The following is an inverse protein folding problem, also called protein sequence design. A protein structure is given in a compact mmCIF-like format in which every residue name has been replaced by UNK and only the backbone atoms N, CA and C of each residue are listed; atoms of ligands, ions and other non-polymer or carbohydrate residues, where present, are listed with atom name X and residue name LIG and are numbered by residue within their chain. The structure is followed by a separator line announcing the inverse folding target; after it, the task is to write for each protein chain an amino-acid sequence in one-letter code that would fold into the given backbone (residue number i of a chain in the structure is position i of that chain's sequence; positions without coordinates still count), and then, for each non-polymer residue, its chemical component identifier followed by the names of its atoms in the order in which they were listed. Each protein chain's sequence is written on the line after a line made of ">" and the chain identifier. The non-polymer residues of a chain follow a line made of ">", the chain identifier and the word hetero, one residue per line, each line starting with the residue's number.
data_IF_228565473708
#
_entry.id   IF_228565473708
#
_cell.length_a   1.000
_cell.length_b   1.000
_cell.length_c   1.000
_cell.angle_alpha   90.00
_cell.angle_beta   90.00
_cell.angle_gamma   90.00
#
_symmetry.space_group_name_H-M   'P 1'
#
loop_
_entity.id
_entity.type
_entity.pdbx_description
1 polymer ?
#
# COMPACT_ATOMS: atom_id res chain seq x y z
N UNK A 1 -11.10 -23.69 3.56
CA UNK A 1 -11.24 -22.55 3.74
C UNK A 1 -9.87 -21.38 3.40
N UNK A 2 -9.95 -20.78 2.79
CA UNK A 2 -8.81 -20.10 2.43
C UNK A 2 -8.74 -18.80 3.38
N UNK A 3 -7.24 -19.33 4.27
CA UNK A 3 -7.08 -18.13 5.09
C UNK A 3 -6.55 -16.79 4.42
N UNK A 4 -7.40 -15.89 4.80
CA UNK A 4 -7.11 -14.51 4.40
C UNK A 4 -5.89 -13.67 5.09
N UNK A 5 -5.32 -14.17 5.80
CA UNK A 5 -3.68 -13.55 5.96
C UNK A 5 -2.46 -13.34 5.11
N UNK A 6 -3.09 -12.13 4.32
CA UNK A 6 -1.89 -11.40 3.82
C UNK A 6 -1.97 -10.37 2.91
N UNK A 7 -3.05 -9.19 3.37
CA UNK A 7 -3.38 -8.13 2.69
C UNK A 7 -1.80 -7.51 2.70
N UNK A 8 -1.17 -7.62 2.09
CA UNK A 8 -0.14 -6.99 1.62
C UNK A 8 -0.22 -6.18 0.83
N UNK A 9 0.59 -4.76 0.64
CA UNK A 9 0.44 -3.79 -0.34
C UNK A 9 0.19 -4.60 -1.90
N UNK A 10 -1.01 -4.32 -1.94
CA UNK A 10 -1.25 -5.00 -3.57
C UNK A 10 -1.02 -3.96 -4.40
N UNK A 11 0.10 -3.25 -4.95
CA UNK A 11 0.28 -2.97 -6.33
C UNK A 11 -0.35 -4.15 -7.40
N UNK A 12 -1.63 -4.81 -7.57
CA UNK A 12 -2.31 -5.47 -8.59
C UNK A 12 -1.35 -5.33 -10.18
N UNK A 13 0.12 -5.51 -9.99
CA UNK A 13 0.48 -6.10 -11.17
C UNK A 13 -0.57 -7.73 -11.77
N UNK A 14 -1.40 -7.40 -12.80
CA UNK A 14 -1.63 -8.40 -13.23
C UNK A 14 -1.26 -8.71 -15.18
N UNK A 15 -0.78 -10.17 -15.06
CA UNK A 15 -0.38 -10.61 -15.91
C UNK A 15 -0.69 -12.08 -16.74
N UNK A 16 -1.15 -12.27 -17.65
CA UNK A 16 -2.02 -13.17 -18.45
C UNK A 16 -1.00 -14.23 -19.03
N UNK A 17 -0.93 -15.45 -19.03
CA UNK A 17 -0.59 -16.55 -20.27
C UNK A 17 -1.53 -17.22 -20.08
N UNK A 18 -0.96 -18.27 -21.58
CA UNK A 18 -0.71 -18.21 -22.57
C UNK A 18 -1.37 -18.08 -23.87
N UNK A 19 -1.05 -17.19 -25.00
CA UNK A 19 -0.88 -17.81 -26.03
C UNK A 19 -0.68 -16.59 -27.06
N UNK A 20 0.85 -16.11 -27.02
CA UNK A 20 1.63 -14.94 -28.01
C UNK A 20 1.05 -13.46 -27.93
N UNK A 21 2.22 -12.86 -27.19
CA UNK A 21 1.86 -11.42 -26.66
C UNK A 21 2.43 -10.84 -25.11
N UNK A 22 3.23 -10.71 -24.37
CA UNK A 22 3.49 -10.19 -23.71
C UNK A 22 2.81 -8.55 -23.33
N UNK A 23 1.89 -8.56 -22.57
CA UNK A 23 1.62 -7.05 -22.56
C UNK A 23 1.67 -6.88 -20.90
N UNK A 24 2.71 -6.38 -20.02
CA UNK A 24 2.76 -5.37 -19.21
C UNK A 24 1.50 -4.50 -19.10
N UNK A 25 0.65 -4.33 -17.84
CA UNK A 25 0.01 -3.88 -18.26
C UNK A 25 0.00 -2.53 -17.53
N UNK A 26 0.46 -1.75 -18.54
CA UNK A 26 1.12 -0.27 -18.40
C UNK A 26 -0.01 1.00 -18.66
N UNK A 27 -0.90 0.34 -18.93
CA UNK A 27 -2.19 0.91 -18.67
C UNK A 27 -3.53 0.87 -18.16
N UNK A 28 -3.73 1.53 -17.23
CA UNK A 28 -5.54 1.16 -16.44
C UNK A 28 -6.64 0.66 -17.42
N UNK A 29 -7.14 0.77 -18.54
CA UNK A 29 -7.83 0.25 -19.11
C UNK A 29 -7.73 -1.44 -19.27
N UNK A 30 -6.33 -1.95 -19.57
CA UNK A 30 -6.27 -3.57 -19.76
C UNK A 30 -6.57 -4.04 -18.38
N UNK A 31 -6.60 -3.72 -17.17
CA UNK A 31 -6.97 -4.44 -16.16
C UNK A 31 -8.25 -4.24 -16.46
N UNK A 32 -9.04 -2.95 -16.30
CA UNK A 32 -10.51 -3.22 -16.02
C UNK A 32 -10.85 -3.90 -17.21
N UNK A 33 -10.51 -3.76 -18.50
CA UNK A 33 -11.13 -4.52 -19.64
C UNK A 33 -11.12 -6.27 -19.31
N UNK A 34 -10.30 -6.29 -18.90
CA UNK A 34 -9.89 -7.99 -18.40
C UNK A 34 -11.11 -8.42 -17.66
N UNK A 35 -11.04 -7.59 -16.25
CA UNK A 35 -11.86 -8.17 -15.56
C UNK A 35 -13.45 -7.98 -15.75
N UNK A 36 -14.01 -7.07 -16.78
CA UNK A 36 -15.09 -6.81 -17.53
C UNK A 36 -15.20 -8.11 -18.48
N UNK A 37 -14.28 -8.50 -18.96
CA UNK A 37 -14.68 -9.37 -20.31
C UNK A 37 -15.20 -10.83 -19.37
N UNK A 38 -14.52 -11.00 -18.18
CA UNK A 38 -14.62 -12.22 -17.34
C UNK A 38 -15.15 -12.19 -15.82
N UNK A 39 -16.44 -11.15 -16.02
CA UNK A 39 -17.10 -11.19 -14.95
C UNK A 39 -18.13 -12.41 -14.60
N UNK A 40 -18.10 -13.14 -13.54
CA UNK A 40 -18.45 -14.49 -13.02
C UNK A 40 -17.63 -15.40 -13.33
N UNK A 41 -16.11 -15.38 -13.96
CA UNK A 41 -15.56 -16.25 -14.15
C UNK A 41 -14.18 -16.37 -13.45
N UNK A 42 -13.53 -17.33 -13.24
CA UNK A 42 -11.86 -16.82 -12.71
C UNK A 42 -10.89 -16.36 -13.26
N UNK A 43 -10.22 -15.97 -12.93
CA UNK A 43 -8.99 -15.03 -13.41
C UNK A 43 -7.76 -15.17 -12.92
N UNK A 44 -6.91 -16.01 -13.97
CA UNK A 44 -5.42 -15.89 -13.04
C UNK A 44 -4.61 -14.19 -13.34
N UNK A 45 -3.90 -13.87 -12.33
CA UNK A 45 -3.07 -12.74 -11.84
C UNK A 45 -1.59 -13.28 -11.48
N UNK A 46 -1.02 -12.66 -12.05
CA UNK A 46 0.39 -12.60 -11.29
C UNK A 46 0.57 -11.25 -10.49
N UNK A 47 0.82 -11.72 -9.47
CA UNK A 47 1.20 -10.33 -8.41
C UNK A 47 2.36 -10.48 -7.95
N UNK A 48 2.62 -8.97 -8.25
CA UNK A 48 4.47 -9.31 -7.35
C UNK A 48 3.88 -8.07 -6.15
N UNK A 49 4.91 -8.76 -4.87
CA UNK A 49 4.56 -8.48 -3.45
C UNK A 49 5.98 -7.61 -3.19
N UNK A 50 6.16 -6.26 -2.69
CA UNK A 50 7.04 -5.31 -2.32
C UNK A 50 7.43 -6.07 -0.62
N UNK A 51 7.08 -6.93 -0.38
CA UNK A 51 7.26 -7.19 1.17
C UNK A 51 8.22 -8.48 1.42
N UNK A 52 7.74 -9.55 0.21
CA UNK A 52 8.69 -10.46 -0.52
C UNK A 52 9.53 -10.49 -1.02
N UNK A 53 9.32 -9.20 -2.02
CA UNK A 53 10.02 -9.31 -3.68
C UNK A 53 10.11 -10.27 -4.51
N UNK A 54 8.80 -10.98 -4.55
CA UNK A 54 8.14 -12.13 -5.55
C UNK A 54 6.82 -12.19 -5.99
N UNK A 55 6.50 -13.00 -7.15
CA UNK A 55 5.76 -12.94 -7.99
C UNK A 55 4.90 -14.15 -7.65
N UNK A 56 3.63 -14.37 -7.05
CA UNK A 56 2.90 -15.12 -6.97
C UNK A 56 2.10 -15.29 -7.99
N UNK A 57 1.23 -16.49 -8.29
CA UNK A 57 -0.21 -16.82 -9.02
C UNK A 57 -1.15 -16.58 -7.93
N UNK A 58 -2.10 -15.97 -8.27
CA UNK A 58 -3.58 -15.42 -7.82
C UNK A 58 -4.64 -15.65 -8.32
N UNK A 59 -5.83 -16.40 -7.96
CA UNK A 59 -7.02 -16.79 -8.61
C UNK A 59 -7.94 -15.36 -8.18
N UNK A 60 -8.42 -14.90 -8.56
CA UNK A 60 -9.70 -13.70 -8.50
C UNK A 60 -11.16 -14.08 -9.15
N UNK A 61 -11.84 -13.81 -8.71
CA UNK A 61 -13.55 -13.82 -9.32
C UNK A 61 -14.08 -12.60 -9.13
N UNK A 62 -13.97 -11.93 -10.59
CA UNK A 62 -14.38 -10.39 -10.80
C UNK A 62 -16.17 -10.44 -10.68
N UNK A 63 -16.71 -10.13 -9.68
CA UNK A 63 -18.39 -9.79 -9.75
C UNK A 63 -18.80 -9.07 -9.27
N UNK A 64 -20.65 -8.66 -9.91
CA UNK A 64 -21.12 -7.82 -9.22
C UNK A 64 -21.97 -8.16 -7.95
N UNK A 65 -22.13 -9.12 -7.66
CA UNK A 65 -22.91 -10.04 -6.76
C UNK A 65 -22.62 -10.07 -5.04
N UNK A 66 -21.52 -9.30 -5.09
CA UNK A 66 -20.20 -9.25 -3.55
C UNK A 66 -20.98 -7.98 -2.75
N UNK A 67 -21.85 -7.32 -3.34
CA UNK A 67 -22.68 -6.03 -2.80
C UNK A 67 -21.51 -4.84 -2.76
N UNK A 68 -20.49 -4.52 -2.92
CA UNK A 68 -19.56 -3.45 -2.40
C UNK A 68 -18.95 -2.90 -3.99
N UNK A 69 -18.42 -1.94 -4.03
CA UNK A 69 -18.31 -1.11 -5.34
C UNK A 69 -17.37 -2.06 -6.31
N UNK A 70 -17.24 -1.90 -7.42
CA UNK A 70 -16.33 -2.54 -8.68
C UNK A 70 -16.46 -4.00 -8.30
N UNK A 71 -15.62 -4.75 -9.21
CA UNK A 71 -15.24 -6.45 -9.70
C UNK A 71 -14.82 -6.79 -8.53
N UNK A 72 -13.73 -6.50 -8.03
CA UNK A 72 -12.75 -7.23 -6.77
C UNK A 72 -12.90 -6.76 -5.47
N UNK A 73 -13.78 -5.13 -5.25
CA UNK A 73 -13.80 -4.70 -4.12
C UNK A 73 -12.40 -4.28 -3.85
N UNK A 74 -11.13 -4.30 -4.62
CA UNK A 74 -9.85 -3.47 -4.19
C UNK A 74 -9.67 -2.14 -5.52
N UNK A 75 -9.05 -0.70 -4.75
CA UNK A 75 -8.86 0.03 -5.42
C UNK A 75 -7.42 -0.50 -5.81
N UNK A 76 -7.10 -0.28 -7.03
CA UNK A 76 -5.39 -0.16 -7.84
C UNK A 76 -5.27 1.19 -8.12
N UNK A 77 -3.80 1.37 -7.82
CA UNK A 77 -3.07 2.59 -8.70
C UNK A 77 -1.45 1.83 -9.13
N UNK A 78 -1.66 2.47 -10.65
CA UNK A 78 -0.91 2.15 -11.16
C UNK A 78 0.32 3.48 -10.93
N UNK A 79 1.90 2.46 -10.43
CA UNK A 79 2.56 2.98 -10.24
C UNK A 79 4.14 2.19 -11.00
N UNK A 80 5.35 2.54 -11.32
CA UNK A 80 6.12 1.79 -11.41
C UNK A 80 6.41 0.95 -9.80
N UNK A 81 6.79 -0.31 -10.04
CA UNK A 81 7.05 -1.24 -8.63
C UNK A 81 8.54 -0.77 -8.50
N UNK A 82 9.74 -0.26 -9.54
CA UNK A 82 10.87 0.00 -9.47
C UNK A 82 10.81 1.22 -8.41
N UNK A 83 11.97 0.91 -7.11
CA UNK A 83 12.06 1.63 -5.86
C UNK A 83 10.58 1.80 -5.07
N UNK A 84 9.86 1.08 -5.24
CA UNK A 84 8.17 1.51 -4.70
C UNK A 84 8.05 0.67 -3.03
N UNK A 85 8.99 -0.08 -2.56
CA UNK A 85 9.83 -0.01 -1.35
C UNK A 85 10.68 0.54 -0.84
N UNK A 86 11.01 1.67 -1.71
CA UNK A 86 11.99 2.92 -1.44
C UNK A 86 11.12 4.54 -0.83
N UNK A 87 10.11 4.73 -1.69
CA UNK A 87 8.92 5.32 -1.05
C UNK A 87 8.03 5.27 -0.02
N UNK A 88 8.77 5.34 0.80
CA UNK A 88 7.69 5.06 1.83
C UNK A 88 8.25 6.06 3.17
N UNK A 89 8.02 6.42 4.43
CA UNK A 89 7.46 7.71 4.80
C UNK A 89 7.15 7.05 6.49
N UNK A 90 7.96 6.32 7.20
CA UNK A 90 8.01 5.95 8.64
C UNK A 90 7.85 6.85 9.51
N UNK A 91 6.38 7.18 10.42
CA UNK A 91 6.33 7.78 11.17
C UNK A 91 6.78 7.20 12.42
N UNK A 92 7.73 8.34 12.83
CA UNK A 92 8.74 8.07 13.74
C UNK A 92 7.51 8.57 15.44
N UNK A 93 7.85 9.68 15.77
CA UNK A 93 7.29 10.44 17.69
C UNK A 93 6.08 10.86 16.54
N UNK A 94 4.58 11.00 17.54
CA UNK A 94 3.90 11.82 17.36
C UNK A 94 3.41 12.20 18.35
N UNK A 95 3.43 14.03 18.39
CA UNK A 95 3.01 14.57 19.48
C UNK A 95 2.08 14.60 20.12
N UNK A 96 1.16 14.69 21.41
CA UNK A 96 -0.43 15.00 21.63
C UNK A 96 -0.95 15.91 21.03
N UNK A 97 -2.14 16.06 20.50
CA UNK A 97 -3.27 17.01 20.16
C UNK A 97 -2.54 17.74 19.08
N UNK A 98 -1.50 16.54 18.06
CA UNK A 98 -0.94 16.90 17.05
C UNK A 98 -2.37 16.84 16.21
N UNK A 99 -2.08 17.49 14.65
CA UNK A 99 -2.61 17.07 13.19
C UNK A 99 -2.88 15.64 13.01
N UNK A 100 -1.25 15.29 13.07
CA UNK A 100 -1.23 13.37 13.39
C UNK A 100 -1.59 12.60 14.16
N UNK A 101 -1.65 12.93 15.11
CA UNK A 101 -2.45 12.29 16.61
C UNK A 101 -3.85 12.16 16.10
N UNK A 102 -4.36 13.71 16.12
CA UNK A 102 -6.00 13.49 15.55
C UNK A 102 -6.82 13.21 14.72
N UNK A 103 -5.59 12.66 13.64
CA UNK A 103 -5.82 11.62 12.45
C UNK A 103 -5.87 10.45 12.90
N UNK A 104 -4.99 10.09 13.98
CA UNK A 104 -4.78 8.42 14.46
C UNK A 104 -3.73 8.17 13.63
N UNK A 105 -2.50 8.84 13.04
CA UNK A 105 -0.72 7.90 12.95
C UNK A 105 -0.93 7.62 14.34
N UNK A 106 -0.12 6.50 14.08
CA UNK A 106 0.60 5.93 15.26
C UNK A 106 1.98 5.43 15.07
N UNK A 107 2.70 6.66 16.49
CA UNK A 107 4.12 6.53 16.25
C UNK A 107 4.87 5.07 16.31
N UNK A 108 6.15 4.69 15.01
CA UNK A 108 6.77 3.88 15.33
C UNK A 108 5.87 2.40 14.10
N UNK A 109 4.75 2.33 14.45
CA UNK A 109 4.17 1.76 13.68
C UNK A 109 4.09 1.86 11.88
N UNK A 110 3.18 3.11 11.78
CA UNK A 110 2.79 3.90 10.56
C UNK A 110 3.78 4.19 9.81
N UNK A 111 3.44 4.00 8.44
CA UNK A 111 4.01 4.10 7.08
C UNK A 111 3.47 4.55 5.94
N UNK A 112 3.22 6.09 6.03
CA UNK A 112 3.00 6.47 4.52
C UNK A 112 3.53 6.05 3.42
N UNK A 113 2.18 5.09 2.66
CA UNK A 113 2.88 4.24 1.42
C UNK A 113 2.14 5.32 0.21
N UNK A 114 1.48 6.35 0.24
CA UNK A 114 1.10 7.00 -0.77
C UNK A 114 0.22 8.36 -0.09
N UNK A 115 -0.12 9.08 -1.07
CA UNK A 115 -1.67 10.12 -1.30
C UNK A 115 -2.22 9.96 -2.05
N UNK A 116 -3.15 11.40 -2.63
CA UNK A 116 -4.23 11.72 -3.94
C UNK A 116 -3.21 11.55 -5.04
N UNK A 117 -2.20 12.60 -4.37
CA UNK A 117 -1.15 12.74 -5.43
C UNK A 117 -0.02 11.98 -5.40
N UNK A 118 0.56 11.78 -6.92
CA UNK A 118 1.98 11.03 -6.95
C UNK A 118 3.53 11.29 -6.35
N UNK A 119 3.83 10.41 -5.37
CA UNK A 119 5.04 10.84 -4.87
C UNK A 119 5.94 9.65 -5.25
N UNK A 120 6.71 10.99 -5.96
CA UNK A 120 8.16 10.23 -6.33
C UNK A 120 9.13 10.43 -5.55
N UNK A 121 9.90 11.35 -5.06
CA UNK A 121 10.77 11.75 -4.23
C UNK A 121 10.92 12.25 -2.56
N UNK A 122 11.64 11.84 -1.40
CA UNK A 122 11.41 12.33 -0.23
C UNK A 122 10.72 13.84 -0.15
N UNK A 123 10.68 15.05 -0.71
CA UNK A 123 10.84 15.93 -0.64
C UNK A 123 9.04 16.49 -0.83
N UNK A 124 9.01 15.26 -1.75
CA UNK A 124 7.34 15.43 -2.40
C UNK A 124 6.01 15.19 -1.11
N UNK A 125 6.30 14.56 -0.12
CA UNK A 125 5.32 14.73 1.04
C UNK A 125 5.55 15.75 1.92
N UNK A 126 6.69 16.01 1.92
CA UNK A 126 6.75 17.66 2.57
C UNK A 126 5.86 18.54 2.00
N UNK A 127 6.23 19.17 0.65
CA UNK A 127 6.06 19.19 -0.07
C UNK A 127 4.71 19.53 -0.26
N UNK A 128 3.61 18.23 -0.46
CA UNK A 128 2.13 17.96 -0.61
C UNK A 128 1.31 18.68 0.87
N UNK A 129 2.10 18.21 2.19
CA UNK A 129 1.47 18.72 3.42
C UNK A 129 1.88 20.43 3.39
N UNK A 130 3.00 20.89 3.01
CA UNK A 130 3.43 22.38 3.02
C UNK A 130 1.70 23.02 2.33
N UNK A 131 1.44 22.54 0.76
CA UNK A 131 0.68 22.68 0.04
C UNK A 131 -0.80 22.60 0.15
N UNK A 132 -1.52 21.59 1.37
CA UNK A 132 -2.59 21.40 1.82
C UNK A 132 -2.40 22.31 3.13
N UNK A 133 -2.10 23.27 4.14
CA UNK A 133 -2.02 23.85 4.57
C UNK A 133 -3.67 23.97 5.48
N UNK A 134 -3.74 23.81 6.29
CA UNK A 134 -5.34 23.76 6.64
C UNK A 134 -6.57 23.08 5.51
N UNK A 135 -5.76 22.42 4.91
CA UNK A 135 -6.66 21.35 4.08
C UNK A 135 -6.67 20.01 4.55
N UNK A 136 -7.64 19.53 4.42
CA UNK A 136 -7.47 17.52 4.90
C UNK A 136 -7.15 16.84 3.67
N UNK A 137 -6.21 15.96 3.86
CA UNK A 137 -5.43 15.53 3.04
C UNK A 137 -5.62 14.41 3.06
N UNK A 138 -6.07 13.59 2.20
CA UNK A 138 -5.90 11.73 2.08
C UNK A 138 -4.60 11.17 1.99
N UNK A 139 -4.65 10.23 3.05
CA UNK A 139 -2.87 9.64 2.99
C UNK A 139 -3.55 8.24 2.99
N UNK A 140 -2.68 7.05 2.22
CA UNK A 140 -3.06 5.78 2.20
C UNK A 140 -1.54 5.47 3.64
N UNK A 141 -1.92 4.34 4.43
CA UNK A 141 -0.70 4.01 5.43
C UNK A 141 -0.58 2.74 5.58
N UNK A 142 0.23 2.39 5.99
CA UNK A 142 0.51 0.91 5.94
C UNK A 142 1.07 0.44 7.55
N UNK A 143 0.25 -0.25 8.33
CA UNK A 143 0.44 -0.48 9.69
C UNK A 143 1.03 -1.86 10.11
N UNK A 144 2.18 -1.97 10.47
CA UNK A 144 3.23 -2.76 11.11
C UNK A 144 2.82 -3.95 11.80
N UNK A 145 1.45 -3.40 13.04
CA UNK A 145 0.78 -3.95 14.04
C UNK A 145 -0.26 -5.03 13.53
N UNK A 146 -1.09 -4.43 12.35
CA UNK A 146 -2.21 -4.85 11.90
C UNK A 146 -1.91 -5.59 10.23
N UNK A 147 -0.60 -5.22 9.67
CA UNK A 147 -0.36 -5.66 8.70
C UNK A 147 -1.31 -5.38 7.47
N UNK A 148 -2.29 -3.66 7.55
CA UNK A 148 -2.98 -3.43 6.57
C UNK A 148 -2.69 -2.39 6.30
N UNK A 149 -3.50 -2.12 5.18
CA UNK A 149 -3.21 -0.26 4.60
C UNK A 149 -4.51 0.23 5.49
N UNK A 150 -4.78 1.36 5.33
CA UNK A 150 -5.93 2.19 5.46
C UNK A 150 -5.80 2.96 5.13
N UNK A 151 -6.76 4.14 4.51
CA UNK A 151 -6.75 5.25 4.43
C UNK A 151 -7.02 6.12 5.30
N UNK A 152 -6.51 7.48 5.91
CA UNK A 152 -6.19 8.53 6.68
C UNK A 152 -6.41 9.89 6.09
N UNK A 153 -7.27 10.72 7.17
CA UNK A 153 -7.53 12.06 6.13
C UNK A 153 -6.75 13.03 6.89
N UNK A 154 -5.38 13.88 7.19
CA UNK A 154 -5.10 14.62 8.10
C UNK A 154 -5.28 15.57 7.64
N UNK A 155 -5.11 16.94 8.51
CA UNK A 155 -5.43 18.03 7.75
C UNK A 155 -4.24 19.11 8.65
N UNK A 156 -3.41 19.03 7.86
CA UNK A 156 -2.05 20.16 7.99
C UNK A 156 -2.15 21.17 8.32
N UNK A 157 -1.35 22.05 9.70
CA UNK A 157 -1.79 23.14 10.57
C UNK A 157 -0.76 23.28 11.47
N UNK A 158 0.10 24.29 10.57
CA UNK A 158 1.78 24.47 11.18
C UNK A 158 1.34 25.48 12.46
N UNK A 159 0.22 26.75 12.71
CA UNK A 159 -0.26 26.88 13.99
C UNK A 159 -0.51 26.14 15.13
N UNK A 160 -0.60 24.93 15.31
CA UNK A 160 -1.18 24.30 16.15
C UNK A 160 -0.42 24.24 17.41
N UNK A 161 0.32 24.65 17.80
CA UNK A 161 0.76 25.00 18.79
C UNK A 161 2.32 23.97 19.17
N UNK A 162 3.05 23.14 18.11
CA UNK A 162 4.32 22.50 18.03
C UNK A 162 4.87 22.33 17.06
N UNK A 163 6.17 21.97 16.65
CA UNK A 163 6.56 21.89 15.41
C UNK A 163 6.00 21.12 14.51
N UNK A 164 6.48 21.53 13.29
CA UNK A 164 6.06 21.40 12.05
C UNK A 164 4.68 21.53 11.23
N UNK A 165 3.77 21.29 10.50
CA UNK A 165 1.99 20.83 10.02
C UNK A 165 1.51 19.99 10.57
N UNK A 166 2.45 18.97 11.02
CA UNK A 166 1.71 17.80 11.22
C UNK A 166 1.88 17.28 12.85
N UNK A 167 2.99 17.97 13.52
CA UNK A 167 3.40 17.30 14.58
C UNK A 167 3.85 15.92 14.88
N UNK A 168 3.96 15.50 13.90
CA UNK A 168 4.69 14.12 14.39
C UNK A 168 6.28 14.29 13.11
N UNK A 169 7.44 13.59 13.60
CA UNK A 169 8.66 12.82 13.24
C UNK A 169 8.41 12.23 11.66
N UNK A 170 9.07 12.16 10.87
CA UNK A 170 9.10 11.68 9.60
C UNK A 170 10.48 11.53 9.19
N UNK A 171 10.86 9.60 9.24
CA UNK A 171 11.61 9.20 8.42
C UNK A 171 11.78 8.61 7.01
N UNK A 172 12.89 8.54 6.46
CA UNK A 172 12.37 8.30 4.48
C UNK A 172 14.31 7.43 4.94
N UNK A 173 14.15 6.71 3.81
CA UNK A 173 15.84 6.31 3.43
C UNK A 173 15.29 4.84 4.01
N UNK A 174 17.28 4.02 3.98
CA UNK A 174 17.48 3.14 3.92
C UNK A 174 16.74 2.25 5.75
N UNK A 175 16.95 2.80 6.84
CA UNK A 175 16.72 2.65 8.24
C UNK A 175 14.85 3.15 8.28
N UNK A 176 14.64 3.20 7.08
CA UNK A 176 12.81 3.37 7.61
C UNK A 176 12.11 3.09 6.42
N UNK A 177 12.56 1.71 6.11
CA UNK A 177 11.53 0.95 5.02
C UNK A 177 10.81 -0.03 5.69
N UNK A 178 9.65 -0.80 5.48
CA UNK A 178 8.86 -1.43 5.45
C UNK A 178 9.62 -2.64 6.16
N UNK A 179 9.12 -3.56 7.14
CA UNK A 179 10.32 -4.39 7.31
C UNK A 179 9.85 -5.43 6.95
N UNK A 180 11.05 -6.55 6.22
CA UNK A 180 10.61 -7.21 5.27
C UNK A 180 10.51 -8.20 6.32
N UNK A 181 9.76 -9.36 6.66
CA UNK A 181 9.99 -10.46 7.67
C UNK A 181 11.04 -11.63 6.87
N UNK A 182 11.74 -12.16 7.94
CA UNK A 182 12.95 -13.08 7.64
C UNK A 182 12.09 -14.02 6.91
N UNK A 183 12.86 -14.51 6.16
CA UNK A 183 12.12 -16.05 5.34
C UNK A 183 12.69 -17.30 6.39
N UNK A 184 11.52 -17.98 6.96
CA UNK A 184 11.40 -19.13 7.67
C UNK A 184 12.51 -19.74 6.86
N UNK A 185 13.68 -20.63 7.37
CA UNK A 185 14.29 -21.65 6.61
C UNK A 185 13.24 -22.54 6.54
N UNK A 186 13.09 -22.94 5.32
CA UNK A 186 12.69 -24.49 5.34
C UNK A 186 13.62 -25.80 5.68
N UNK A 187 13.29 -25.80 7.26
CA UNK A 187 14.00 -27.26 7.66
C UNK A 187 12.62 -28.09 7.98
N UNK A 188 13.03 -29.64 8.01
CA UNK A 188 11.98 -30.60 8.05
C UNK A 188 12.53 -30.33 10.09
N UNK A 189 11.28 -30.57 10.39
CA UNK A 189 11.78 -30.48 12.34
C UNK A 189 10.98 -32.04 12.37
N UNK A 190 13.01 -32.08 12.45
CA UNK A 190 13.25 -33.72 12.57
C UNK A 190 12.70 -33.68 14.13
N UNK A 191 11.63 -34.01 14.96
CA UNK A 191 11.15 -35.03 15.82
C UNK A 191 12.21 -35.95 16.14
N UNK A 192 13.28 -35.50 16.76
CA UNK A 192 13.99 -37.02 17.72
C UNK A 192 13.20 -37.21 18.86
N UNK A 193 12.71 -38.51 18.62
CA UNK A 193 11.72 -38.93 20.06
C UNK A 193 12.19 -39.10 21.06
#
# INVERSE_FOLDING_TARGET
>A
MPDFDDECLITIFAHKKPHHTTVLFRDNDLLKALLKANVEKEVQLEVWSTKSLRVRQLEVFPSNMWGGQGLLGASVRFCSFQGANEKVWHVLDVGSNSPAALAGLQAHQDFIVGADQVLQDSEDLFTLIESNEGKPLKLLVYNTGTELCRELVVTPNGAWGGEGSLGCGIGYGYLHRIPSRPEQPWGPSFTST
#
